data_IF_425131780881
#
_entry.id   IF_425131780881
#
_cell.length_a   1.000
_cell.length_b   1.000
_cell.length_c   1.000
_cell.angle_alpha   90.00
_cell.angle_beta   90.00
_cell.angle_gamma   90.00
#
_symmetry.space_group_name_H-M   'P 1'
#
loop_
_entity.id
_entity.type
_entity.pdbx_description
1 polymer ?
#
# COMPACT_ATOMS: atom_id res chain seq x y z
N UNK A 1 -1.55 -39.67 -75.63
CA UNK A 1 -0.69 -38.32 -75.41
C UNK A 1 -1.44 -37.77 -74.12
N UNK A 2 -0.54 -38.35 -72.87
CA UNK A 2 -1.06 -38.01 -71.63
C UNK A 2 -0.58 -36.27 -71.45
N UNK A 3 -1.61 -35.60 -70.41
CA UNK A 3 -1.68 -34.17 -70.52
C UNK A 3 -1.04 -33.84 -68.97
N UNK A 4 -0.04 -33.26 -69.05
CA UNK A 4 0.73 -33.66 -67.15
C UNK A 4 -0.06 -32.77 -66.69
N UNK A 5 -0.64 -32.63 -65.41
CA UNK A 5 -1.29 -31.54 -64.59
C UNK A 5 0.04 -30.99 -63.76
N UNK A 6 0.80 -30.41 -64.15
CA UNK A 6 1.63 -29.30 -63.10
C UNK A 6 0.67 -28.87 -61.45
N UNK A 7 0.89 -30.07 -61.16
CA UNK A 7 0.99 -29.36 -59.44
C UNK A 7 1.38 -28.42 -59.43
N UNK A 8 0.76 -26.74 -58.91
CA UNK A 8 1.86 -25.63 -58.57
C UNK A 8 1.94 -26.15 -56.74
N UNK A 9 3.08 -26.19 -55.65
CA UNK A 9 2.98 -26.00 -54.10
C UNK A 9 2.35 -24.93 -54.31
N UNK A 10 0.59 -24.46 -53.39
CA UNK A 10 0.40 -23.21 -52.86
C UNK A 10 0.30 -23.56 -51.62
N UNK A 11 1.57 -23.59 -51.09
CA UNK A 11 1.45 -23.89 -49.20
C UNK A 11 2.88 -22.91 -48.39
N UNK A 12 3.50 -22.21 -48.91
CA UNK A 12 4.38 -21.46 -48.13
C UNK A 12 4.78 -19.95 -47.47
N UNK A 13 2.86 -19.54 -47.72
CA UNK A 13 2.80 -18.05 -47.12
C UNK A 13 2.32 -17.99 -46.20
N UNK A 14 1.53 -19.25 -45.58
CA UNK A 14 0.77 -19.14 -44.28
C UNK A 14 1.62 -18.52 -43.16
N UNK A 15 2.77 -19.44 -42.89
CA UNK A 15 3.49 -19.00 -41.71
C UNK A 15 4.07 -17.93 -41.20
N UNK A 16 4.26 -16.86 -42.32
CA UNK A 16 4.65 -15.09 -42.07
C UNK A 16 3.04 -14.79 -41.55
N UNK A 17 2.24 -14.68 -42.53
CA UNK A 17 0.86 -13.87 -41.86
C UNK A 17 0.28 -14.24 -39.93
N UNK A 18 0.56 -15.00 -40.05
CA UNK A 18 0.36 -15.55 -38.15
C UNK A 18 1.76 -15.49 -37.30
N UNK A 19 2.72 -14.87 -37.30
CA UNK A 19 3.89 -14.33 -37.32
C UNK A 19 3.64 -12.75 -36.76
N UNK A 20 2.75 -12.18 -37.64
CA UNK A 20 2.64 -10.60 -38.20
C UNK A 20 1.97 -10.57 -37.48
N UNK A 21 0.31 -11.26 -37.28
CA UNK A 21 -0.64 -10.97 -36.43
C UNK A 21 -0.24 -11.49 -35.10
N UNK A 22 0.53 -11.98 -34.30
CA UNK A 22 0.62 -12.04 -33.25
C UNK A 22 1.97 -10.99 -32.70
N UNK A 23 2.62 -10.37 -33.55
CA UNK A 23 3.41 -9.74 -33.10
C UNK A 23 2.35 -8.33 -33.01
N UNK A 24 1.77 -8.04 -34.21
CA UNK A 24 0.60 -6.64 -33.88
C UNK A 24 -0.25 -6.75 -32.67
N UNK A 25 -0.84 -8.03 -32.24
CA UNK A 25 -1.83 -8.21 -31.22
C UNK A 25 -0.96 -7.85 -29.70
N UNK A 26 0.60 -8.48 -29.42
CA UNK A 26 0.67 -8.59 -28.37
C UNK A 26 1.52 -7.06 -28.06
N UNK A 27 2.32 -6.12 -29.67
CA UNK A 27 2.27 -4.75 -29.54
C UNK A 27 0.73 -3.77 -28.54
N UNK A 28 -0.60 -4.55 -29.52
CA UNK A 28 -1.65 -3.44 -29.47
C UNK A 28 -1.75 -3.88 -27.71
N UNK A 29 -1.89 -5.23 -27.11
CA UNK A 29 -1.71 -5.54 -26.01
C UNK A 29 -0.89 -4.45 -24.57
N UNK A 30 0.50 -4.28 -25.06
CA UNK A 30 1.46 -3.55 -24.89
C UNK A 30 0.79 -1.74 -24.47
N UNK A 31 0.63 -1.14 -25.63
CA UNK A 31 0.08 0.06 -25.30
C UNK A 31 -0.92 0.18 -24.79
N UNK A 32 -1.97 -1.04 -24.40
CA UNK A 32 -3.27 -0.62 -23.69
C UNK A 32 -2.88 -0.88 -22.62
N UNK A 33 -1.66 -1.85 -22.37
CA UNK A 33 -1.55 -1.93 -21.02
C UNK A 33 -0.77 -0.29 -20.18
N UNK A 34 0.15 -0.09 -20.80
CA UNK A 34 0.47 1.00 -20.45
C UNK A 34 -0.61 2.46 -20.27
N UNK A 35 -1.27 2.31 -21.35
CA UNK A 35 -2.59 3.74 -21.16
C UNK A 35 -3.04 3.47 -19.91
N UNK A 36 -3.48 1.95 -19.71
CA UNK A 36 -4.16 1.71 -18.23
C UNK A 36 -3.52 2.27 -17.33
N UNK A 37 -2.51 2.07 -17.02
CA UNK A 37 -1.14 1.58 -16.23
C UNK A 37 -0.94 3.87 -16.08
N UNK A 38 -0.46 4.44 -16.77
CA UNK A 38 0.00 5.37 -16.89
C UNK A 38 -0.55 6.72 -16.28
N UNK A 39 -1.85 7.01 -15.73
CA UNK A 39 -2.71 7.29 -14.57
C UNK A 39 -1.82 7.29 -12.82
N UNK A 40 -1.73 5.88 -12.69
CA UNK A 40 -1.41 5.74 -11.39
C UNK A 40 0.40 6.10 -11.35
N UNK A 41 1.00 5.51 -12.76
CA UNK A 41 2.23 5.93 -12.38
C UNK A 41 2.52 7.55 -12.42
N UNK A 42 1.79 8.15 -13.24
CA UNK A 42 1.79 9.51 -13.08
C UNK A 42 1.76 10.10 -11.41
N UNK A 43 0.92 9.71 -10.68
CA UNK A 43 1.01 9.95 -9.47
C UNK A 43 1.28 9.15 -8.43
N UNK A 44 2.10 8.09 -9.03
CA UNK A 44 3.51 7.62 -8.04
C UNK A 44 4.33 8.60 -7.99
N UNK A 45 5.09 9.36 -9.06
CA UNK A 45 5.74 9.77 -9.59
C UNK A 45 5.63 11.39 -9.25
N UNK A 46 4.54 11.76 -9.01
CA UNK A 46 4.06 13.37 -8.49
C UNK A 46 4.44 13.24 -7.13
N UNK A 47 4.69 12.02 -6.12
CA UNK A 47 4.68 12.21 -4.53
C UNK A 47 6.26 12.58 -4.60
N UNK A 48 7.67 11.67 -4.96
CA UNK A 48 8.53 12.51 -4.71
C UNK A 48 9.09 14.16 -5.13
N UNK A 49 8.21 14.24 -6.43
CA UNK A 49 8.33 15.60 -7.09
C UNK A 49 7.80 17.20 -5.85
N UNK A 50 6.55 16.36 -5.70
CA UNK A 50 5.26 17.14 -4.73
C UNK A 50 6.30 17.52 -3.19
N UNK A 51 6.83 16.69 -3.07
CA UNK A 51 7.71 16.35 -1.65
C UNK A 51 8.71 17.67 -1.09
N UNK A 52 9.61 17.93 -2.79
CA UNK A 52 10.84 19.01 -3.14
C UNK A 52 9.77 20.43 -2.61
N UNK A 53 8.78 20.51 -2.72
CA UNK A 53 8.35 21.88 -2.94
C UNK A 53 7.34 21.72 -1.50
N UNK A 54 7.19 20.86 -0.84
CA UNK A 54 6.38 20.74 0.46
C UNK A 54 4.71 20.36 0.27
N UNK A 55 4.53 20.14 -1.10
CA UNK A 55 3.06 19.73 -1.91
C UNK A 55 2.34 18.51 -1.57
N UNK A 56 3.13 17.43 -0.95
CA UNK A 56 2.79 16.26 -1.62
C UNK A 56 1.04 15.60 -0.57
N UNK A 57 0.86 17.00 0.69
CA UNK A 57 -0.06 16.17 1.49
C UNK A 57 -1.22 17.46 0.84
N UNK A 58 -1.07 18.29 0.13
CA UNK A 58 -1.64 19.58 0.19
C UNK A 58 -2.20 19.31 -1.62
N UNK A 59 -1.33 18.81 -2.29
CA UNK A 59 -1.08 19.12 -3.86
C UNK A 59 -1.60 17.86 -4.62
N UNK A 60 -1.09 16.62 -3.57
CA UNK A 60 -1.38 15.59 -4.92
C UNK A 60 -2.67 14.67 -4.60
N UNK A 61 -3.02 15.06 -3.51
CA UNK A 61 -4.50 14.61 -3.52
C UNK A 61 -5.44 15.08 -4.64
N UNK A 62 -5.30 16.40 -4.93
CA UNK A 62 -6.55 17.24 -5.67
C UNK A 62 -5.61 16.61 -7.71
N UNK A 63 -4.23 16.55 -7.36
CA UNK A 63 -3.35 15.77 -8.55
C UNK A 63 -3.99 14.66 -8.62
N UNK A 64 -4.00 13.76 -8.14
CA UNK A 64 -4.64 12.38 -8.32
C UNK A 64 -6.30 12.20 -8.65
N UNK A 65 -7.32 13.16 -7.78
CA UNK A 65 -8.58 13.36 -8.24
C UNK A 65 -8.15 13.91 -9.98
N UNK A 66 -7.42 14.52 -9.95
CA UNK A 66 -7.61 15.27 -11.57
C UNK A 66 -7.24 14.41 -12.79
N UNK A 67 -6.49 13.52 -12.28
CA UNK A 67 -5.82 12.62 -13.37
C UNK A 67 -6.52 11.35 -13.33
N UNK A 68 -6.79 10.81 -12.02
CA UNK A 68 -7.59 9.75 -12.67
C UNK A 68 -9.12 9.76 -12.86
N UNK A 69 -10.08 11.57 -12.80
CA UNK A 69 -11.20 11.62 -13.76
C UNK A 69 -11.14 11.89 -15.07
N UNK A 70 -10.17 12.68 -15.28
CA UNK A 70 -9.12 13.64 -16.67
C UNK A 70 -9.18 11.30 -17.60
N UNK A 71 -8.72 10.66 -16.78
CA UNK A 71 -7.98 9.58 -17.70
C UNK A 71 -9.40 8.51 -17.57
N UNK A 72 -10.05 8.39 -16.49
CA UNK A 72 -11.29 7.56 -16.33
C UNK A 72 -12.48 7.76 -16.96
N UNK A 73 -12.68 9.42 -17.11
CA UNK A 73 -13.77 10.10 -17.76
C UNK A 73 -15.20 9.42 -16.88
N UNK A 74 -16.18 9.50 -17.72
CA UNK A 74 -17.44 9.18 -16.81
C UNK A 74 -17.75 7.74 -16.15
N UNK A 75 -17.11 6.66 -16.26
CA UNK A 75 -16.54 5.28 -16.16
C UNK A 75 -16.63 5.83 -14.28
N UNK A 76 -15.77 6.64 -13.89
CA UNK A 76 -15.77 6.89 -12.48
C UNK A 76 -16.53 7.35 -11.80
N UNK A 77 -17.60 8.01 -12.20
CA UNK A 77 -18.53 8.36 -11.90
C UNK A 77 -20.50 7.98 -12.24
N UNK A 78 -19.88 7.17 -13.08
CA UNK A 78 -21.69 6.10 -13.18
C UNK A 78 -21.85 5.25 -12.29
N UNK A 79 -22.85 5.42 -11.46
CA UNK A 79 -23.79 4.64 -10.91
C UNK A 79 -23.70 3.27 -11.27
N UNK A 80 -23.79 2.81 -11.95
CA UNK A 80 -23.73 1.63 -12.10
C UNK A 80 -22.37 0.53 -11.98
N UNK A 81 -21.05 1.85 -11.48
CA UNK A 81 -20.03 1.50 -11.42
C UNK A 81 -19.58 0.99 -9.82
N UNK A 82 -20.28 1.51 -9.30
CA UNK A 82 -19.81 1.66 -7.61
C UNK A 82 -20.95 -0.13 -7.46
N UNK A 83 -19.91 -0.68 -7.16
CA UNK A 83 -20.26 -2.41 -6.83
C UNK A 83 -18.72 -2.56 -5.97
N UNK A 84 -19.53 -3.53 -4.50
CA UNK A 84 -18.45 -4.20 -3.86
C UNK A 84 -17.74 -3.04 -3.19
N UNK A 85 -15.86 -3.43 -2.90
CA UNK A 85 -15.30 -2.75 -2.52
C UNK A 85 -15.56 -0.97 -2.81
N UNK A 86 -15.44 -0.77 -4.36
CA UNK A 86 -15.78 1.12 -4.60
C UNK A 86 -17.08 1.83 -3.89
N UNK A 87 -18.43 0.51 -3.81
CA UNK A 87 -19.25 1.10 -3.07
C UNK A 87 -19.43 1.86 -1.77
N UNK A 88 -18.73 0.45 -0.84
CA UNK A 88 -18.23 0.97 0.52
C UNK A 88 -17.51 2.25 1.26
N UNK A 89 -16.50 1.84 0.17
CA UNK A 89 -15.48 3.28 0.22
C UNK A 89 -16.33 4.44 -0.38
N UNK A 90 -17.32 4.37 -1.01
CA UNK A 90 -18.23 5.84 -1.67
C UNK A 90 -19.19 6.34 -0.49
N UNK A 91 -19.77 5.20 -0.11
CA UNK A 91 -20.33 4.58 1.52
C UNK A 91 -19.65 5.77 2.78
N UNK A 92 -18.28 5.11 2.45
CA UNK A 92 -17.58 5.87 3.90
C UNK A 92 -17.21 7.51 3.87
N UNK A 93 -16.79 7.69 2.67
CA UNK A 93 -16.63 8.89 2.15
C UNK A 93 -17.64 9.91 2.51
N UNK A 94 -19.32 9.45 2.31
CA UNK A 94 -20.52 9.98 2.28
C UNK A 94 -20.33 10.16 3.85
N UNK A 95 -20.28 9.08 4.69
CA UNK A 95 -20.84 9.01 5.94
C UNK A 95 -19.59 9.70 6.80
N UNK A 96 -18.18 9.93 6.30
CA UNK A 96 -17.18 11.11 6.91
C UNK A 96 -17.77 12.35 6.69
N UNK A 97 -18.46 12.81 5.75
CA UNK A 97 -18.79 14.76 6.10
C UNK A 97 -20.18 14.58 6.79
N UNK A 98 -20.53 13.44 7.38
CA UNK A 98 -21.52 13.91 8.68
C UNK A 98 -20.55 14.15 9.45
N UNK A 99 -19.63 13.87 9.99
CA UNK A 99 -19.00 14.19 11.15
C UNK A 99 -18.53 15.48 11.08
N UNK A 100 -18.56 16.23 10.13
CA UNK A 100 -18.32 17.61 10.10
C UNK A 100 -19.14 18.31 11.10
N UNK A 101 -20.59 18.05 11.26
CA UNK A 101 -21.65 18.62 11.90
C UNK A 101 -21.07 18.67 13.88
N UNK A 102 -19.77 17.90 13.80
CA UNK A 102 -19.39 17.84 14.98
C UNK A 102 -18.15 18.55 15.61
N UNK A 103 -17.67 19.63 14.42
CA UNK A 103 -16.69 20.35 14.43
C UNK A 103 -16.81 21.59 14.93
N UNK A 104 -16.22 21.91 16.10
CA UNK A 104 -16.37 23.17 16.97
C UNK A 104 -15.77 23.97 16.39
N UNK A 105 -14.41 24.10 16.70
CA UNK A 105 -13.25 24.98 15.95
C UNK A 105 -12.88 25.06 14.32
N UNK A 106 -12.78 26.05 14.04
CA UNK A 106 -12.05 26.90 12.41
C UNK A 106 -11.04 26.12 12.12
N UNK A 107 -10.07 25.53 13.38
CA UNK A 107 -8.39 24.98 12.76
C UNK A 107 -9.10 23.57 12.66
N UNK A 108 -10.13 23.26 13.58
CA UNK A 108 -10.67 21.25 13.27
C UNK A 108 -11.00 21.68 12.13
N UNK A 109 -11.92 22.46 11.12
CA UNK A 109 -12.77 22.12 9.83
C UNK A 109 -11.12 22.27 8.53
N UNK A 110 -10.62 23.13 9.19
CA UNK A 110 -9.06 22.73 8.21
C UNK A 110 -8.40 21.83 8.04
N UNK A 111 -8.11 21.17 9.18
CA UNK A 111 -7.09 19.51 9.74
C UNK A 111 -8.30 18.71 8.77
N UNK A 112 -10.02 18.75 8.88
CA UNK A 112 -11.23 17.85 8.18
C UNK A 112 -10.93 18.15 6.94
N UNK A 113 -10.85 18.93 6.43
CA UNK A 113 -10.82 19.26 4.91
C UNK A 113 -9.96 18.74 4.55
N UNK A 114 -8.82 18.86 4.89
CA UNK A 114 -6.95 18.13 4.40
C UNK A 114 -7.53 17.07 4.43
N UNK A 115 -7.73 16.04 5.69
CA UNK A 115 -7.96 14.92 5.67
C UNK A 115 -8.77 14.10 4.85
N UNK A 116 -9.93 14.55 4.61
CA UNK A 116 -10.80 14.65 4.21
C UNK A 116 -10.47 14.41 2.56
N UNK A 117 -9.60 15.28 2.03
CA UNK A 117 -9.11 15.45 0.65
C UNK A 117 -8.31 14.23 0.58
N UNK A 118 -7.26 13.99 1.63
CA UNK A 118 -6.99 12.32 1.06
C UNK A 118 -7.09 11.35 0.84
N UNK A 119 -8.84 11.28 1.96
CA UNK A 119 -9.68 9.95 1.31
C UNK A 119 -10.59 10.17 0.19
N UNK A 120 -10.80 11.29 -0.25
CA UNK A 120 -11.18 11.50 -1.80
C UNK A 120 -10.17 10.90 -2.59
N UNK A 121 -8.77 11.51 -2.85
CA UNK A 121 -7.86 10.82 -3.34
C UNK A 121 -7.56 9.38 -3.27
N UNK A 122 -7.56 8.93 -2.37
CA UNK A 122 -7.94 7.29 -2.64
C UNK A 122 -8.46 6.94 -2.97
N UNK A 123 -10.12 7.40 -2.96
CA UNK A 123 -11.05 6.83 -3.69
C UNK A 123 -10.84 6.68 -5.04
N UNK A 124 -10.21 7.80 -5.66
CA UNK A 124 -10.01 7.76 -6.86
C UNK A 124 -9.30 7.31 -7.41
N UNK A 125 -8.16 7.10 -6.97
CA UNK A 125 -6.74 5.83 -7.13
C UNK A 125 -7.71 4.06 -7.08
N UNK A 126 -8.38 4.40 -5.89
CA UNK A 126 -8.80 2.57 -5.98
C UNK A 126 -9.76 2.66 -6.69
N UNK A 127 -10.88 4.02 -7.08
CA UNK A 127 -11.54 3.05 -8.16
C UNK A 127 -11.17 3.50 -8.86
N UNK A 128 -9.89 4.06 -9.85
CA UNK A 128 -9.81 3.93 -11.09
C UNK A 128 -8.67 2.48 -11.48
N UNK A 129 -8.10 1.96 -10.53
CA UNK A 129 -7.55 1.17 -10.52
C UNK A 129 -8.95 -0.65 -10.62
N UNK A 130 -9.89 -0.23 -10.19
CA UNK A 130 -10.90 -1.13 -9.88
C UNK A 130 -11.73 -1.31 -11.21
N UNK A 131 -11.47 0.06 -11.72
CA UNK A 131 -12.81 0.08 -13.18
C UNK A 131 -12.22 0.23 -14.21
N UNK A 132 -10.71 0.05 -13.98
CA UNK A 132 -10.17 0.56 -15.73
C UNK A 132 -8.67 -0.11 -16.09
N UNK A 133 -7.94 -0.83 -15.17
CA UNK A 133 -6.74 -1.79 -15.24
C UNK A 133 -7.50 -2.82 -15.57
N UNK A 134 -7.62 -3.62 -16.41
CA UNK A 134 -8.17 -5.05 -16.67
C UNK A 134 -7.27 -5.61 -17.27
N UNK A 135 -5.98 -5.10 -17.66
CA UNK A 135 -4.86 -6.18 -18.03
C UNK A 135 -3.84 -6.43 -17.43
N UNK A 136 -3.15 -7.78 -17.15
CA UNK A 136 -2.43 -8.43 -16.26
C UNK A 136 -0.56 -6.94 -16.35
N UNK A 137 -0.74 -6.93 -17.92
CA UNK A 137 0.35 -6.13 -17.72
C UNK A 137 0.17 -4.70 -17.67
N UNK A 138 -0.42 -4.05 -17.38
CA UNK A 138 -0.92 -2.50 -16.56
C UNK A 138 -1.01 -3.12 -15.29
N UNK A 139 -1.45 -4.16 -14.63
CA UNK A 139 -0.34 -4.18 -13.04
C UNK A 139 0.57 -4.18 -12.85
N UNK A 140 1.69 -5.16 -14.06
CA UNK A 140 3.20 -5.50 -13.76
C UNK A 140 3.78 -4.42 -13.75
N UNK A 141 2.95 -3.24 -14.97
CA UNK A 141 3.96 -1.53 -14.94
C UNK A 141 3.59 -1.27 -13.47
N UNK A 142 2.18 -1.07 -13.02
CA UNK A 142 2.13 -0.09 -11.50
C UNK A 142 3.03 -0.70 -11.01
N UNK A 143 3.34 -1.97 -10.63
CA UNK A 143 4.05 -2.45 -9.45
C UNK A 143 5.37 -2.30 -9.71
N UNK A 144 6.16 -2.53 -10.93
CA UNK A 144 7.43 -2.04 -11.15
C UNK A 144 7.85 -0.50 -10.88
N UNK A 145 6.88 0.48 -10.67
CA UNK A 145 6.78 1.66 -11.09
C UNK A 145 7.13 2.17 -8.87
N UNK A 146 5.68 1.60 -8.67
CA UNK A 146 5.91 1.26 -7.19
C UNK A 146 7.45 0.85 -6.57
N UNK A 147 7.95 -0.21 -7.33
CA UNK A 147 9.73 -0.69 -6.95
C UNK A 147 10.44 0.65 -7.32
N UNK A 148 10.53 1.18 -8.31
CA UNK A 148 11.43 2.26 -8.87
C UNK A 148 11.33 3.49 -8.11
N UNK A 149 9.86 3.96 -7.41
CA UNK A 149 9.63 5.21 -7.11
C UNK A 149 10.68 4.67 -5.56
N UNK A 150 10.31 3.37 -4.98
CA UNK A 150 10.59 3.34 -3.60
C UNK A 150 12.36 3.31 -3.72
N UNK A 151 12.67 3.07 -4.97
CA UNK A 151 14.39 2.58 -5.15
C UNK A 151 14.86 4.05 -5.07
N UNK A 152 14.09 5.22 -5.66
CA UNK A 152 14.42 6.79 -5.63
C UNK A 152 14.25 7.06 -4.16
N UNK A 153 13.13 6.46 -3.75
CA UNK A 153 12.86 7.25 -2.18
C UNK A 153 14.03 6.06 -1.19
N UNK A 154 14.62 5.11 -1.35
CA UNK A 154 16.01 4.30 -0.81
C UNK A 154 17.29 5.59 -0.91
N UNK A 155 17.54 6.09 -2.39
CA UNK A 155 18.98 6.53 -2.94
C UNK A 155 18.69 7.94 -2.22
N UNK A 156 17.68 8.94 -1.89
CA UNK A 156 17.28 9.82 -1.62
C UNK A 156 17.43 9.51 0.47
N UNK A 157 16.96 8.69 0.55
CA UNK A 157 17.48 8.17 2.41
C UNK A 157 19.11 8.49 2.47
N UNK A 158 19.48 7.32 1.69
CA UNK A 158 21.12 7.24 1.84
C UNK A 158 21.43 8.51 1.65
N UNK A 159 21.18 9.67 0.93
CA UNK A 159 22.38 10.82 1.09
C UNK A 159 22.09 11.39 2.65
N UNK A 160 21.47 11.24 3.24
CA UNK A 160 21.78 11.34 4.90
C UNK A 160 22.90 10.83 5.74
N UNK A 161 23.34 9.75 5.22
CA UNK A 161 24.54 9.14 5.42
C UNK A 161 25.89 10.42 5.32
N UNK A 162 25.96 10.80 4.08
CA UNK A 162 26.83 11.97 3.95
C UNK A 162 26.75 12.67 4.20
N UNK A 163 25.59 13.78 4.32
CA UNK A 163 25.06 14.78 5.46
C UNK A 163 23.83 14.79 5.59
N UNK A 164 23.81 15.44 7.34
CA UNK A 164 22.26 15.34 7.75
C UNK A 164 21.99 17.37 7.44
N UNK A 165 21.45 16.91 5.91
CA UNK A 165 20.56 18.07 5.23
C UNK A 165 19.23 17.98 5.70
N UNK A 166 18.89 19.35 5.99
CA UNK A 166 17.66 19.55 5.50
C UNK A 166 17.20 20.80 5.28
N UNK A 167 15.78 21.04 4.62
CA UNK A 167 15.35 22.27 3.88
C UNK A 167 14.15 22.55 4.43
N UNK A 168 14.07 24.04 4.17
CA UNK A 168 12.84 24.19 4.50
C UNK A 168 12.01 24.56 3.10
N UNK A 169 11.01 24.21 2.58
CA UNK A 169 9.83 23.91 1.72
C UNK A 169 9.11 25.14 1.01
N UNK A 170 9.10 25.68 -0.45
CA UNK A 170 8.66 26.81 -0.70
C UNK A 170 7.16 26.69 -0.28
N UNK A 171 6.41 25.50 -0.43
CA UNK A 171 5.11 25.63 0.29
C UNK A 171 5.06 26.59 1.93
N UNK A 172 6.21 25.61 2.66
CA UNK A 172 6.72 26.05 3.68
C UNK A 172 6.61 27.36 4.33
N UNK A 173 7.18 27.75 3.53
CA UNK A 173 7.69 29.40 3.69
C UNK A 173 6.60 30.23 3.19
N UNK A 174 5.49 29.74 2.30
CA UNK A 174 4.27 30.28 2.08
C UNK A 174 3.21 30.54 3.10
N UNK A 175 2.99 29.35 3.79
CA UNK A 175 1.97 28.88 5.03
C UNK A 175 2.28 30.01 6.10
N UNK A 176 0.66 30.30 6.27
CA UNK A 176 0.35 31.58 7.39
C UNK A 176 0.85 30.58 8.52
N UNK A 177 1.30 31.48 9.57
CA UNK A 177 2.16 31.04 11.15
C UNK A 177 1.54 30.33 11.81
N UNK A 178 0.73 30.97 11.86
CA UNK A 178 -0.64 29.90 12.14
C UNK A 178 -0.59 28.34 12.48
N UNK A 179 -0.87 28.11 10.90
CA UNK A 179 -0.39 26.78 10.64
C UNK A 179 0.83 26.52 10.32
N UNK A 180 1.99 26.99 10.04
CA UNK A 180 3.50 26.70 10.20
C UNK A 180 4.17 26.06 11.80
N UNK A 181 3.25 26.89 13.13
CA UNK A 181 3.52 26.47 14.37
C UNK A 181 2.85 24.83 14.70
N UNK A 182 1.67 24.68 14.08
CA UNK A 182 1.40 23.29 14.09
C UNK A 182 2.18 22.43 13.98
N UNK A 183 2.20 20.79 14.75
CA UNK A 183 3.33 20.44 14.29
C UNK A 183 3.48 19.15 13.19
N UNK A 184 2.09 19.57 12.54
CA UNK A 184 1.70 18.90 10.93
C UNK A 184 2.37 20.22 10.05
N UNK A 185 2.16 21.52 10.39
CA UNK A 185 2.87 22.70 9.58
C UNK A 185 4.50 22.63 9.41
N UNK A 186 4.92 22.15 10.65
CA UNK A 186 6.36 22.14 10.72
C UNK A 186 6.92 21.47 9.80
N UNK A 187 5.78 19.65 10.04
CA UNK A 187 6.60 18.97 8.87
C UNK A 187 6.38 18.86 7.20
N UNK A 188 5.32 20.36 7.17
CA UNK A 188 5.22 20.64 5.97
C UNK A 188 6.44 21.60 5.17
N UNK A 189 6.90 22.37 6.23
CA UNK A 189 8.12 23.49 6.66
C UNK A 189 9.18 22.89 6.06
N UNK A 190 9.65 22.13 7.41
CA UNK A 190 11.18 21.36 7.45
C UNK A 190 11.42 20.16 6.57
N UNK A 191 12.10 19.80 6.04
CA UNK A 191 12.20 18.47 4.81
C UNK A 191 13.66 17.57 5.13
N UNK A 192 13.56 16.65 6.07
CA UNK A 192 14.77 15.88 6.30
C UNK A 192 14.57 14.64 6.13
N UNK A 193 15.49 14.13 5.38
CA UNK A 193 15.72 12.53 5.04
C UNK A 193 16.07 11.29 5.94
N UNK A 194 16.62 12.26 7.18
CA UNK A 194 16.48 11.31 8.33
C UNK A 194 16.45 12.11 9.82
N UNK A 195 16.57 11.86 10.84
CA UNK A 195 17.21 12.11 12.24
C UNK A 195 18.15 11.09 12.98
N UNK A 196 18.78 11.77 13.78
CA UNK A 196 19.16 10.95 14.91
C UNK A 196 18.04 11.23 16.08
N UNK A 197 18.00 9.80 16.17
CA UNK A 197 16.76 9.51 17.12
C UNK A 197 16.96 8.22 17.68
N UNK A 198 18.22 8.29 18.35
CA UNK A 198 18.63 7.47 19.18
C UNK A 198 16.90 6.12 19.87
N UNK A 199 17.30 5.25 19.01
CA UNK A 199 15.89 4.25 19.09
C UNK A 199 16.55 3.04 19.17
N UNK A 200 16.56 2.06 20.11
CA UNK A 200 17.06 0.54 20.54
C UNK A 200 18.42 0.36 20.71
N UNK A 201 19.54 1.38 20.66
CA UNK A 201 20.90 1.31 20.59
C UNK A 201 21.33 0.15 19.46
N UNK A 202 20.62 -0.14 18.48
CA UNK A 202 20.79 -1.23 17.31
C UNK A 202 21.13 -0.21 16.04
N UNK A 203 20.56 1.55 16.23
CA UNK A 203 21.60 2.56 15.10
C UNK A 203 20.14 3.88 15.57
N UNK A 204 21.40 4.91 15.46
CA UNK A 204 21.20 6.03 16.48
C UNK A 204 20.68 6.85 15.28
N UNK A 205 20.49 6.36 13.83
CA UNK A 205 20.03 6.78 12.63
C UNK A 205 18.24 6.29 12.39
N UNK A 206 17.68 7.13 11.75
CA UNK A 206 16.65 6.90 11.65
C UNK A 206 16.13 7.58 10.41
N UNK A 207 15.82 6.79 9.19
CA UNK A 207 15.70 7.47 7.81
C UNK A 207 13.77 7.49 7.76
N UNK A 208 13.74 8.40 7.15
CA UNK A 208 12.18 8.78 6.86
C UNK A 208 11.93 9.32 5.21
N UNK A 209 13.24 9.70 4.23
CA UNK A 209 12.71 9.80 3.08
C UNK A 209 12.09 11.14 2.95
N UNK A 210 11.10 10.76 1.38
CA UNK A 210 10.26 11.55 1.04
C UNK A 210 8.61 11.35 2.26
N UNK A 211 8.53 10.73 3.29
CA UNK A 211 7.67 9.89 4.07
C UNK A 211 8.17 11.12 5.31
N UNK A 212 6.61 11.36 6.29
CA UNK A 212 6.69 12.56 6.76
C UNK A 212 7.00 11.76 8.01
N UNK A 213 6.87 10.76 8.30
CA UNK A 213 7.70 9.94 9.63
C UNK A 213 8.65 8.94 8.77
N UNK A 214 9.44 8.39 9.19
CA UNK A 214 10.41 6.68 9.49
C UNK A 214 9.50 5.76 9.72
N UNK A 215 8.02 6.08 10.86
CA UNK A 215 7.12 5.00 10.70
C UNK A 215 6.44 4.56 9.28
N UNK A 216 5.68 5.81 8.48
CA UNK A 216 5.65 5.87 7.06
C UNK A 216 6.76 5.18 6.30
N UNK A 217 7.76 4.99 6.60
CA UNK A 217 8.47 5.27 5.15
C UNK A 217 8.91 3.73 5.38
N UNK A 218 8.72 3.08 6.72
CA UNK A 218 8.74 1.78 6.94
C UNK A 218 7.79 1.05 6.42
N UNK A 219 6.57 1.94 7.04
CA UNK A 219 5.35 0.96 6.02
C UNK A 219 5.02 0.98 4.71
N UNK A 220 5.52 1.90 3.95
CA UNK A 220 5.56 2.01 2.82
C UNK A 220 6.93 0.84 1.77
N UNK A 221 7.86 0.81 3.00
CA UNK A 221 9.09 -0.13 2.37
C UNK A 221 8.46 -1.52 2.61
N UNK A 222 7.11 -2.03 3.78
CA UNK A 222 6.79 -2.99 3.70
C UNK A 222 6.15 -3.74 2.79
N UNK A 223 5.13 -2.46 2.33
CA UNK A 223 4.61 -2.84 1.54
C UNK A 223 5.15 -3.15 -0.13
N UNK A 224 5.66 -2.42 -0.47
CA UNK A 224 6.64 -2.41 -1.43
C UNK A 224 7.68 -3.78 -1.95
N UNK A 225 8.23 -4.28 -0.57
CA UNK A 225 9.44 -4.96 -0.43
C UNK A 225 9.15 -6.27 -1.07
N UNK A 226 8.08 -7.26 -0.60
CA UNK A 226 7.28 -8.08 -1.53
C UNK A 226 7.52 -8.26 -2.77
N UNK A 227 7.09 -6.81 -3.25
CA UNK A 227 6.72 -6.83 -5.21
C UNK A 227 8.22 -6.57 -5.58
N UNK A 228 9.37 -6.13 -5.26
CA UNK A 228 10.99 -6.10 -5.51
C UNK A 228 10.71 -7.84 -5.24
N UNK A 229 10.67 -8.85 -4.31
CA UNK A 229 10.89 -9.93 -4.70
C UNK A 229 10.18 -11.06 -5.64
N UNK A 230 8.76 -10.65 -5.96
CA UNK A 230 8.34 -11.07 -6.92
C UNK A 230 9.18 -10.63 -8.26
N UNK A 231 9.33 -9.50 -8.46
CA UNK A 231 10.14 -9.00 -9.98
C UNK A 231 11.39 -9.68 -10.01
N UNK A 232 12.47 -9.71 -8.92
CA UNK A 232 13.32 -10.29 -9.02
C UNK A 232 12.73 -12.43 -9.56
N UNK A 233 11.96 -12.79 -8.63
CA UNK A 233 11.59 -14.51 -9.26
C UNK A 233 11.39 -14.43 -10.96
N UNK A 234 10.19 -13.28 -11.34
CA UNK A 234 9.94 -13.65 -12.40
C UNK A 234 10.92 -12.82 -13.27
N UNK A 235 12.23 -12.02 -13.07
CA UNK A 235 13.13 -11.92 -13.81
C UNK A 235 14.26 -13.29 -14.47
N UNK A 236 15.37 -12.15 -15.40
CA UNK A 236 16.27 -13.32 -16.37
C UNK A 236 17.77 -12.64 -16.63
N UNK A 237 18.79 -13.23 -16.12
CA UNK A 237 20.06 -12.12 -16.39
C UNK A 237 20.06 -10.85 -15.45
N UNK A 238 20.61 -9.52 -15.96
CA UNK A 238 20.98 -8.55 -15.35
C UNK A 238 19.53 -7.68 -14.85
N UNK A 239 18.42 -8.11 -15.16
CA UNK A 239 17.00 -8.09 -14.54
C UNK A 239 16.86 -8.95 -13.37
N UNK A 240 17.24 -9.59 -12.63
CA UNK A 240 17.52 -10.56 -11.81
C UNK A 240 18.25 -9.96 -10.93
N UNK A 241 19.21 -9.58 -11.41
CA UNK A 241 20.58 -8.88 -10.16
C UNK A 241 20.37 -7.45 -9.73
N UNK A 242 19.76 -7.00 -10.88
CA UNK A 242 18.74 -5.39 -9.95
C UNK A 242 18.13 -5.60 -9.29
N UNK A 243 16.68 -6.01 -9.41
CA UNK A 243 15.75 -6.52 -8.82
C UNK A 243 15.51 -7.05 -7.37
N UNK A 244 16.95 -7.99 -7.59
CA UNK A 244 17.27 -8.99 -6.03
C UNK A 244 18.47 -7.81 -5.27
N UNK A 245 18.80 -7.01 -5.82
CA UNK A 245 19.82 -6.00 -5.14
C UNK A 245 18.83 -4.62 -4.63
N UNK A 246 17.73 -4.58 -5.38
CA UNK A 246 16.74 -3.39 -4.73
C UNK A 246 15.95 -4.18 -3.41
N UNK A 247 15.28 -5.88 -3.46
CA UNK A 247 15.27 -6.07 -2.56
C UNK A 247 15.99 -5.97 -1.28
N UNK A 248 17.35 -6.22 -1.76
CA UNK A 248 18.23 -6.42 -0.04
C UNK A 248 18.63 -5.15 0.29
N UNK A 249 18.54 -4.29 -0.37
CA UNK A 249 18.53 -2.56 -0.13
C UNK A 249 17.13 -2.21 0.51
N UNK A 250 16.34 -2.94 0.08
CA UNK A 250 14.63 -2.24 0.89
C UNK A 250 14.61 -2.73 2.27
N UNK A 251 15.44 -4.22 2.31
CA UNK A 251 15.34 -4.99 3.52
C UNK A 251 15.97 -4.73 4.65
N UNK A 252 17.24 -4.04 4.06
CA UNK A 252 18.18 -3.19 4.75
C UNK A 252 17.89 -1.91 5.20
N UNK A 253 17.44 -0.96 4.78
CA UNK A 253 16.23 0.01 4.87
C UNK A 253 15.31 -0.35 6.12
N UNK A 254 14.42 -1.10 5.75
CA UNK A 254 13.55 -1.36 6.61
C UNK A 254 13.58 -0.93 8.08
N UNK A 255 15.56 -1.76 8.21
CA UNK A 255 15.94 -1.38 9.42
C UNK A 255 15.76 -0.38 10.22
N UNK A 256 16.94 0.53 9.73
CA UNK A 256 16.72 2.02 9.58
C UNK A 256 15.86 2.70 9.34
N UNK A 257 14.52 2.36 9.09
CA UNK A 257 13.17 2.97 9.43
C UNK A 257 12.92 3.00 11.13
N UNK A 258 13.11 1.88 11.55
CA UNK A 258 13.05 1.25 13.07
C UNK A 258 11.35 1.16 12.89
N UNK A 259 10.49 0.93 12.04
CA UNK A 259 9.22 0.48 11.95
C UNK A 259 8.67 -1.12 12.43
N UNK A 260 8.67 -1.30 13.94
CA UNK A 260 9.11 -2.31 14.49
C UNK A 260 7.57 -3.43 13.77
N UNK A 261 6.86 -2.89 14.02
CA UNK A 261 5.20 -3.96 13.15
C UNK A 261 5.91 -4.07 11.94
N UNK A 262 6.45 -3.30 11.11
CA UNK A 262 6.52 -3.38 9.61
C UNK A 262 7.28 -4.75 9.39
N UNK A 263 8.72 -4.23 10.26
CA UNK A 263 9.92 -5.22 10.39
C UNK A 263 9.80 -7.34 11.11
N UNK A 264 8.66 -6.77 11.92
CA UNK A 264 8.11 -7.98 12.33
C UNK A 264 7.34 -9.01 11.09
N UNK A 265 6.26 -8.44 10.64
CA UNK A 265 5.64 -8.44 9.13
C UNK A 265 6.56 -8.89 7.95
N UNK A 266 7.12 -8.01 8.03
CA UNK A 266 8.19 -8.67 6.55
C UNK A 266 8.85 -9.95 6.85
N UNK A 267 9.66 -9.92 8.33
CA UNK A 267 10.01 -11.43 9.40
C UNK A 267 8.99 -12.37 8.62
N UNK A 268 8.22 -12.22 8.37
CA UNK A 268 6.99 -13.53 8.30
C UNK A 268 6.57 -13.40 6.71
N UNK A 269 6.35 -12.37 6.29
CA UNK A 269 5.64 -12.08 4.72
C UNK A 269 6.91 -12.83 4.00
N UNK A 270 8.21 -12.61 3.94
CA UNK A 270 9.34 -13.03 3.02
C UNK A 270 9.18 -13.69 2.86
N UNK A 271 9.50 -14.90 4.40
CA UNK A 271 9.47 -16.72 4.10
C UNK A 271 8.42 -17.36 3.53
N UNK A 272 7.21 -16.54 3.98
CA UNK A 272 6.18 -17.35 3.64
C UNK A 272 6.03 -17.38 1.82
N UNK A 273 6.45 -15.68 1.41
CA UNK A 273 6.44 -15.71 0.07
C UNK A 273 7.38 -16.68 -0.46
N UNK A 274 8.61 -16.73 -0.34
CA UNK A 274 9.79 -17.55 -0.76
C UNK A 274 9.50 -18.72 -0.66
N UNK A 275 8.85 -19.66 0.26
CA UNK A 275 8.35 -21.02 0.89
C UNK A 275 7.55 -21.16 -0.57
N UNK A 276 6.09 -20.51 -1.05
CA UNK A 276 4.89 -20.75 -1.81
C UNK A 276 5.88 -20.56 -3.21
N UNK A 277 6.68 -19.46 -3.54
CA UNK A 277 7.40 -19.35 -4.69
C UNK A 277 7.95 -21.15 -5.09
N UNK A 278 8.84 -21.36 -4.32
CA UNK A 278 9.66 -22.67 -4.24
C UNK A 278 8.59 -23.69 -4.30
N UNK A 279 7.79 -24.39 -3.59
CA UNK A 279 6.38 -25.21 -3.93
C UNK A 279 5.79 -24.68 -4.98
N UNK A 280 5.62 -23.78 -5.87
CA UNK A 280 4.56 -24.03 -6.70
C UNK A 280 4.55 -24.54 -8.01
N UNK A 281 6.29 -24.89 -7.98
CA UNK A 281 6.45 -26.00 -9.37
C UNK A 281 6.88 -27.30 -9.34
N UNK A 282 6.33 -27.47 -7.89
CA UNK A 282 6.53 -29.22 -7.20
C UNK A 282 5.08 -29.63 -8.01
N UNK A 283 5.40 -31.23 -8.36
CA UNK A 283 3.38 -31.79 -8.38
C UNK A 283 3.19 -31.84 -7.38
N UNK A 284 3.62 -31.55 -6.04
CA UNK A 284 2.58 -31.33 -4.69
C UNK A 284 1.79 -29.74 -4.47
N UNK A 285 1.48 -29.25 -5.28
CA UNK A 285 1.11 -28.29 -5.60
C UNK A 285 -0.24 -28.60 -5.62
N UNK A 286 -0.89 -29.42 -4.85
CA UNK A 286 -2.65 -29.79 -4.86
C UNK A 286 -3.09 -28.58 -3.55
N UNK A 287 -4.51 -28.11 -3.75
CA UNK A 287 -5.06 -27.32 -2.89
C UNK A 287 -5.01 -27.81 -1.28
N UNK A 288 -4.75 -29.38 -1.68
CA UNK A 288 -4.90 -30.02 -0.21
C UNK A 288 -3.33 -29.51 0.74
N UNK A 289 -2.48 -29.84 0.11
CA UNK A 289 -1.06 -29.22 0.17
C UNK A 289 -0.67 -27.85 0.29
N UNK A 290 -1.22 -26.74 -0.09
CA UNK A 290 -1.45 -25.24 0.11
C UNK A 290 -2.15 -25.16 1.75
N UNK A 291 -2.97 -25.97 1.76
CA UNK A 291 -4.06 -25.21 2.46
C UNK A 291 -3.36 -25.90 4.28
N UNK A 292 -2.35 -27.52 3.94
CA UNK A 292 -1.72 -27.91 4.95
C UNK A 292 -0.39 -27.19 5.30
N UNK A 293 0.10 -26.94 4.30
CA UNK A 293 1.30 -26.44 4.48
C UNK A 293 1.26 -24.97 5.46
N UNK A 294 -0.22 -24.03 5.27
CA UNK A 294 -0.51 -22.78 5.21
C UNK A 294 -0.98 -22.90 7.05
N UNK A 295 -1.51 -24.32 7.17
CA UNK A 295 -1.74 -24.67 8.88
C UNK A 295 -0.58 -25.43 9.45
N UNK A 296 0.18 -25.91 8.80
CA UNK A 296 1.49 -26.57 9.23
C UNK A 296 2.33 -25.23 9.95
N UNK A 297 2.97 -24.36 8.78
CA UNK A 297 2.99 -23.04 9.30
C UNK A 297 2.50 -22.48 10.27
N UNK A 298 1.11 -22.49 10.51
CA UNK A 298 0.29 -21.47 11.75
C UNK A 298 0.48 -22.36 12.88
N UNK A 299 0.50 -23.54 12.76
CA UNK A 299 0.67 -24.37 13.90
C UNK A 299 1.97 -24.30 14.41
N UNK A 300 2.84 -24.47 13.99
CA UNK A 300 4.73 -24.38 13.89
C UNK A 300 4.61 -22.99 14.39
N UNK A 301 4.01 -21.69 14.01
CA UNK A 301 4.42 -20.45 14.92
C UNK A 301 3.59 -20.27 15.94
N UNK A 302 2.39 -21.06 16.03
CA UNK A 302 1.36 -20.87 17.10
C UNK A 302 2.34 -21.95 18.12
N UNK A 303 2.76 -23.19 17.72
CA UNK A 303 3.66 -24.05 18.57
C UNK A 303 5.25 -23.50 19.34
N UNK A 304 5.98 -22.85 18.18
CA UNK A 304 6.58 -21.54 18.61
C UNK A 304 6.54 -20.53 19.85
N UNK A 305 5.25 -20.14 19.46
CA UNK A 305 5.12 -19.12 20.30
C UNK A 305 4.63 -19.90 21.52
N UNK A 306 3.99 -20.81 21.60
CA UNK A 306 3.47 -21.75 22.95
C UNK A 306 5.06 -22.20 23.44
N UNK A 307 6.22 -22.56 22.83
CA UNK A 307 7.44 -23.33 23.62
C UNK A 307 8.42 -22.40 24.04
N UNK A 308 8.49 -21.23 23.00
CA UNK A 308 9.24 -20.13 23.51
C UNK A 308 8.05 -18.98 24.20
N UNK A 309 7.06 -19.27 24.76
CA UNK A 309 6.12 -18.16 25.12
C UNK A 309 6.68 -17.10 26.67
N UNK A 310 7.50 -17.62 27.31
CA UNK A 310 8.72 -17.16 28.82
C UNK A 310 9.36 -16.77 27.72
N UNK A 311 10.49 -16.63 27.30
CA UNK A 311 11.35 -15.94 26.35
C UNK A 311 11.17 -14.65 25.66
N UNK A 312 9.86 -15.75 24.46
CA UNK A 312 9.21 -14.29 23.73
C UNK A 312 8.26 -13.51 24.36
N UNK A 313 8.03 -13.58 25.65
CA UNK A 313 7.29 -12.24 26.67
C UNK A 313 8.37 -11.84 27.50
N UNK A 314 9.46 -12.50 27.83
CA UNK A 314 10.69 -11.71 28.42
C UNK A 314 11.17 -11.02 27.39
N UNK A 315 11.28 -11.55 26.44
CA UNK A 315 12.12 -10.77 25.08
C UNK A 315 11.39 -9.73 24.63
N UNK A 316 9.82 -10.02 24.65
CA UNK A 316 8.93 -8.84 23.80
C UNK A 316 8.22 -7.55 24.94
N UNK A 317 8.74 -8.29 26.62
CA UNK A 317 8.26 -7.45 27.50
C UNK A 317 9.46 -6.42 27.96
N UNK A 318 10.75 -6.92 27.57
CA UNK A 318 11.92 -6.02 27.27
C UNK A 318 11.94 -5.49 26.17
N UNK A 319 11.71 -5.83 24.86
CA UNK A 319 11.55 -4.58 23.57
C UNK A 319 10.46 -3.99 23.49
N UNK A 320 9.00 -4.50 24.28
CA UNK A 320 8.07 -3.43 23.89
C UNK A 320 7.41 -2.66 24.74
N UNK A 321 7.72 -2.95 25.92
CA UNK A 321 7.12 -2.97 27.44
C UNK A 321 8.62 -2.18 28.12
N UNK A 322 9.32 -2.54 28.76
CA UNK A 322 10.36 -1.86 29.38
C UNK A 322 10.91 -1.07 28.70
N UNK A 323 11.45 -1.30 27.52
CA UNK A 323 12.64 0.02 26.87
C UNK A 323 11.89 1.36 26.67
N UNK A 324 9.85 1.06 26.98
CA UNK A 324 8.80 2.43 25.83
C UNK A 324 8.02 2.42 27.13
N UNK A 325 8.47 1.75 28.45
CA UNK A 325 6.95 2.09 29.14
C UNK A 325 6.42 3.41 29.41
N UNK A 326 6.63 4.42 29.13
CA UNK A 326 5.95 6.21 28.78
C UNK A 326 5.57 5.90 27.64
N UNK A 327 6.33 5.49 26.61
CA UNK A 327 5.83 5.73 25.29
C UNK A 327 4.63 4.40 25.03
N UNK A 328 4.51 3.36 25.49
CA UNK A 328 3.80 1.95 25.28
C UNK A 328 2.05 2.63 25.84
N UNK A 329 2.81 3.02 27.28
CA UNK A 329 1.69 3.55 27.91
C UNK A 329 0.79 4.78 27.63
N UNK A 330 1.82 5.65 27.40
CA UNK A 330 0.80 6.85 26.86
C UNK A 330 0.00 6.62 25.17
N UNK A 331 0.01 5.17 24.95
CA UNK A 331 -0.56 4.59 23.51
C UNK A 331 -1.67 4.14 23.66
N UNK A 332 -1.50 3.43 25.35
CA UNK A 332 -2.16 2.57 25.54
C UNK A 332 -3.60 3.74 26.56
N UNK A 333 -2.95 4.66 27.09
CA UNK A 333 -3.56 5.56 27.85
C UNK A 333 -4.47 6.51 26.36
N UNK A 334 -3.79 6.95 24.95
CA UNK A 334 -4.73 7.51 23.97
C UNK A 334 -5.89 6.49 23.39
N UNK A 335 -5.53 5.12 23.65
CA UNK A 335 -6.30 4.46 23.08
C UNK A 335 -7.91 4.09 24.01
N UNK A 336 -7.32 4.12 25.17
CA UNK A 336 -8.10 4.20 26.36
C UNK A 336 -9.37 5.32 26.28
N UNK A 337 -8.75 6.80 26.36
CA UNK A 337 -9.57 8.16 26.15
C UNK A 337 -10.54 7.41 25.06
N UNK A 338 -9.89 7.49 23.65
CA UNK A 338 -10.53 7.06 22.47
C UNK A 338 -11.11 6.35 22.84
N UNK A 339 -11.51 5.40 23.31
CA UNK A 339 -12.64 4.66 23.20
C UNK A 339 -13.87 5.14 24.45
N UNK A 340 -13.27 5.95 25.76
CA UNK A 340 -13.76 6.47 26.34
C UNK A 340 -14.84 7.81 25.72
N UNK A 341 -14.48 8.48 24.84
CA UNK A 341 -14.94 9.41 24.22
C UNK A 341 -15.84 8.89 23.11
N UNK A 342 -15.16 8.14 22.45
CA UNK A 342 -16.43 7.06 21.39
C UNK A 342 -17.59 7.01 21.78
N UNK A 343 -17.26 6.38 23.60
CA UNK A 343 -19.17 6.46 23.48
C UNK A 343 -19.92 7.31 23.88
N UNK A 344 -18.89 8.86 23.99
CA UNK A 344 -20.11 9.63 24.28
C UNK A 344 -20.53 10.41 23.04
N UNK A 345 -19.67 10.14 21.76
CA UNK A 345 -20.42 10.60 20.51
C UNK A 345 -20.51 9.03 19.59
N UNK A 346 -20.70 8.02 19.71
CA UNK A 346 -20.48 7.10 18.51
C UNK A 346 -21.17 6.80 17.49
N UNK A 347 -22.58 7.58 17.24
CA UNK A 347 -23.08 7.41 15.80
C UNK A 347 -22.01 8.51 14.67
N UNK A 348 -21.99 9.91 15.55
CA UNK A 348 -21.25 10.74 14.45
C UNK A 348 -19.74 11.05 14.31
N UNK A 349 -19.26 10.30 15.51
CA UNK A 349 -17.98 11.09 16.38
C UNK A 349 -17.45 12.61 16.14
N UNK A 350 -16.26 13.00 16.07
CA UNK A 350 -15.78 14.13 17.14
C UNK A 350 -15.07 14.66 15.61
N UNK A 351 -15.27 14.37 14.23
CA UNK A 351 -14.54 15.01 13.13
C UNK A 351 -12.99 14.82 12.78
N UNK A 352 -12.96 15.06 14.09
CA UNK A 352 -11.13 14.87 13.80
C UNK A 352 -10.76 14.25 14.93
N UNK A 353 -9.24 14.22 15.18
CA UNK A 353 -8.69 14.34 16.13
C UNK A 353 -8.91 14.93 17.15
N UNK A 354 -8.69 15.12 18.22
CA UNK A 354 -8.53 15.90 19.49
C UNK A 354 -7.65 16.00 20.68
N UNK A 355 -7.28 17.05 20.78
CA UNK A 355 -6.69 17.54 21.38
C UNK A 355 -6.62 17.13 23.21
N UNK A 356 -6.20 16.60 24.11
CA UNK A 356 -6.57 16.66 25.74
C UNK A 356 -5.56 17.14 26.63
N UNK A 357 -5.52 17.81 27.31
CA UNK A 357 -4.90 18.34 28.50
C UNK A 357 -3.85 17.05 29.13
N UNK A 358 -2.53 17.58 29.32
CA UNK A 358 -1.95 16.65 29.93
C UNK A 358 -1.32 15.44 28.44
N UNK A 359 -1.44 15.47 27.30
CA UNK A 359 -1.59 14.26 26.44
C UNK A 359 -0.24 15.35 25.41
N UNK A 360 0.57 14.69 24.99
CA UNK A 360 1.34 14.97 23.39
C UNK A 360 0.99 14.96 22.19
N UNK A 361 -0.20 13.72 21.94
CA UNK A 361 -0.70 13.18 20.97
C UNK A 361 -2.09 12.78 21.52
N UNK A 362 -2.53 13.75 20.41
CA UNK A 362 -4.18 13.87 20.06
C UNK A 362 -5.43 12.66 20.60
N UNK A 363 -5.71 12.24 20.93
CA UNK A 363 -7.20 10.72 20.47
C UNK A 363 -7.79 11.09 19.26
N UNK A 364 -7.80 9.77 18.84
CA UNK A 364 -8.38 9.31 17.86
C UNK A 364 -6.97 9.44 16.50
N UNK A 365 -5.96 9.05 17.12
CA UNK A 365 -4.65 8.41 16.22
C UNK A 365 -4.23 7.55 16.83
N UNK A 366 -3.39 6.89 15.86
CA UNK A 366 -1.77 5.81 15.80
C UNK A 366 -2.65 4.22 15.30
N UNK A 367 -4.02 4.50 15.49
CA UNK A 367 -4.40 3.34 14.88
C UNK A 367 -6.16 3.88 13.62
N UNK A 368 -5.81 3.35 12.60
CA UNK A 368 -6.60 3.62 11.45
C UNK A 368 -8.13 3.23 12.17
N UNK A 369 -8.30 1.74 12.15
CA UNK A 369 -9.73 1.68 12.77
C UNK A 369 -10.56 2.26 13.85
N UNK A 370 -9.37 2.65 15.24
CA UNK A 370 -9.93 3.23 16.42
C UNK A 370 -10.30 4.91 15.82
N UNK A 371 -9.22 5.76 15.03
CA UNK A 371 -8.93 6.60 14.13
C UNK A 371 -10.29 6.90 13.52
N UNK A 372 -10.75 5.93 12.63
CA UNK A 372 -12.57 6.43 11.82
C UNK A 372 -13.16 5.63 12.46
N UNK A 373 -13.43 5.48 13.69
CA UNK A 373 -14.53 4.93 14.63
C UNK A 373 -14.45 6.34 15.11
N UNK A 374 -13.26 6.92 15.80
CA UNK A 374 -13.66 7.86 17.22
C UNK A 374 -14.05 9.36 15.86
N UNK A 375 -13.21 9.43 15.25
CA UNK A 375 -13.12 10.72 13.91
C UNK A 375 -14.73 10.54 13.62
N UNK A 376 -15.74 9.68 13.16
CA UNK A 376 -16.56 9.66 12.03
C UNK A 376 -17.49 8.88 12.76
N UNK A 377 -17.56 7.88 13.69
CA UNK A 377 -18.97 7.17 15.11
C UNK A 377 -18.72 6.10 13.62
N UNK A 378 -19.81 5.11 13.99
CA UNK A 378 -20.03 3.83 13.86
C UNK A 378 -20.52 4.19 12.09
N UNK A 379 -20.97 5.20 11.97
CA UNK A 379 -21.84 5.17 10.49
C UNK A 379 -20.76 5.60 9.45
N UNK A 380 -19.25 5.88 9.53
CA UNK A 380 -18.18 5.54 8.66
C UNK A 380 -17.71 4.24 9.19
N UNK A 381 -17.08 4.27 10.41
CA UNK A 381 -16.60 3.12 10.70
C UNK A 381 -16.86 1.64 10.49
N UNK A 382 -18.72 1.22 10.41
CA UNK A 382 -19.22 0.53 9.41
C UNK A 382 -18.44 -0.26 7.80
N UNK A 383 -18.76 1.19 6.99
CA UNK A 383 -18.79 1.10 5.71
C UNK A 383 -17.05 0.83 5.47
N UNK A 384 -16.85 0.84 6.58
CA UNK A 384 -14.73 1.19 6.45
C UNK A 384 -14.45 -0.35 6.21
N UNK A 385 -14.97 -1.29 7.46
CA UNK A 385 -14.94 -2.47 7.73
C UNK A 385 -15.15 -3.52 6.96
N UNK A 386 -16.59 -3.38 5.99
CA UNK A 386 -17.22 -3.49 4.97
C UNK A 386 -16.28 -3.24 3.47
N UNK A 387 -15.54 -2.20 3.49
CA UNK A 387 -14.92 -2.16 2.27
C UNK A 387 -13.41 -3.05 2.62
N UNK A 388 -12.93 -3.08 3.37
CA UNK A 388 -12.31 -3.86 4.44
C UNK A 388 -11.62 -5.43 3.52
N UNK A 389 -13.23 -5.61 4.39
CA UNK A 389 -13.89 -6.83 4.44
C UNK A 389 -14.02 -7.43 3.04
N UNK A 390 -14.58 -7.08 2.02
CA UNK A 390 -15.11 -7.03 0.49
C UNK A 390 -13.30 -7.06 -0.10
N UNK A 391 -12.71 -6.09 -0.08
CA UNK A 391 -11.30 -5.96 -0.57
C UNK A 391 -10.72 -7.77 -0.25
N UNK A 392 -10.59 -8.25 0.68
CA UNK A 392 -9.71 -9.44 1.10
C UNK A 392 -11.09 -10.63 1.08
N UNK A 393 -12.08 -10.55 1.03
CA UNK A 393 -13.06 -11.56 0.10
C UNK A 393 -12.91 -11.67 -1.44
N UNK A 394 -12.53 -10.80 -2.37
CA UNK A 394 -12.22 -10.96 -3.49
C UNK A 394 -10.62 -11.17 -3.88
N UNK A 395 -10.06 -10.75 -2.80
CA UNK A 395 -8.50 -11.31 -2.58
C UNK A 395 -8.23 -13.04 -2.43
N UNK A 396 -9.07 -13.27 -1.18
CA UNK A 396 -9.00 -14.66 -0.95
C UNK A 396 -9.77 -15.77 -1.93
N UNK A 397 -10.68 -15.21 -2.61
CA UNK A 397 -11.57 -15.80 -4.08
C UNK A 397 -10.29 -15.94 -5.24
N UNK A 398 -9.35 -15.20 -5.16
CA UNK A 398 -8.49 -14.88 -6.32
C UNK A 398 -7.51 -16.51 -5.61
N UNK A 399 -7.37 -16.70 -5.15
CA UNK A 399 -6.20 -17.55 -4.69
C UNK A 399 -7.11 -19.43 -5.26
N UNK A 400 -7.96 -19.48 -4.80
CA UNK A 400 -9.12 -20.71 -5.86
C UNK A 400 -8.88 -20.40 -7.33
N UNK A 401 -8.68 -19.53 -7.86
CA UNK A 401 -8.86 -19.12 -9.23
C UNK A 401 -7.93 -19.94 -10.11
N UNK A 402 -8.16 -21.44 -10.77
CA UNK A 402 -7.92 -22.38 -11.69
C UNK A 402 -6.90 -21.43 -12.68
N UNK A 403 -5.55 -21.17 -12.75
CA UNK A 403 -5.05 -20.81 -13.79
C UNK A 403 -3.47 -21.46 -14.24
N UNK A 404 -2.94 -21.86 -15.85
CA UNK A 404 -2.59 -22.74 -16.37
C UNK A 404 -1.37 -22.22 -15.59
N UNK A 405 -0.10 -23.13 -15.58
CA UNK A 405 0.57 -23.40 -14.69
C UNK A 405 2.15 -22.09 -15.17
N UNK A 406 1.93 -22.09 -15.93
CA UNK A 406 3.27 -21.23 -16.81
C UNK A 406 2.69 -19.54 -16.67
N UNK A 407 1.93 -19.28 -15.75
CA UNK A 407 1.47 -17.60 -15.49
C UNK A 407 1.89 -17.15 -13.98
N UNK A 408 3.20 -16.28 -13.98
CA UNK A 408 3.31 -15.59 -12.81
C UNK A 408 2.16 -14.84 -11.88
N UNK A 409 0.86 -15.16 -12.48
CA UNK A 409 0.10 -14.83 -11.86
C UNK A 409 -0.10 -15.52 -10.61
N UNK A 410 0.07 -16.60 -10.18
CA UNK A 410 -0.17 -17.31 -8.81
C UNK A 410 0.72 -16.76 -7.93
N UNK A 411 2.06 -16.88 -7.99
CA UNK A 411 2.61 -15.96 -7.52
C UNK A 411 2.12 -14.10 -6.66
N UNK A 412 1.42 -13.31 -7.66
CA UNK A 412 1.68 -12.44 -7.78
C UNK A 412 0.45 -12.41 -6.58
N UNK A 413 -0.58 -13.18 -7.01
CA UNK A 413 -1.42 -13.64 -6.00
C UNK A 413 -1.44 -13.80 -4.23
N UNK A 414 -0.25 -14.83 -4.37
CA UNK A 414 0.30 -15.10 -3.09
C UNK A 414 1.07 -13.83 -2.14
N UNK A 415 1.93 -13.00 -3.21
CA UNK A 415 2.82 -11.59 -2.80
C UNK A 415 1.15 -10.32 -1.98
N UNK A 416 0.38 -10.44 -3.05
CA UNK A 416 -0.71 -9.56 -3.31
C UNK A 416 -1.27 -9.98 -1.56
N UNK A 417 -1.62 -11.18 -1.09
CA UNK A 417 -2.47 -11.76 0.04
C UNK A 417 -1.87 -11.58 1.31
N UNK A 418 -0.64 -11.84 1.16
CA UNK A 418 -0.02 -11.50 2.55
C UNK A 418 0.60 -10.26 2.64
N UNK A 419 1.07 -9.63 1.83
CA UNK A 419 1.50 -8.15 2.07
C UNK A 419 -0.08 -7.63 2.47
N UNK A 420 -1.21 -7.68 1.44
CA UNK A 420 -2.24 -6.92 2.30
C UNK A 420 -2.72 -7.63 3.64
N UNK A 421 -2.67 -8.81 4.13
CA UNK A 421 -2.94 -8.98 4.89
C UNK A 421 -2.27 -8.29 6.11
N UNK A 422 -0.47 -8.54 6.18
CA UNK A 422 0.40 -7.54 6.88
C UNK A 422 0.08 -6.42 7.17
N UNK A 423 -0.23 -5.31 5.86
CA UNK A 423 -0.57 -3.83 5.55
C UNK A 423 -2.24 -4.01 6.72
N UNK A 424 -3.02 -4.84 6.90
CA UNK A 424 -4.26 -4.51 7.94
C UNK A 424 -3.99 -4.87 8.95
N UNK A 425 -2.98 -5.52 9.24
CA UNK A 425 -2.28 -6.29 10.71
C UNK A 425 -1.74 -4.84 11.25
N UNK A 426 -0.11 -4.50 9.72
CA UNK A 426 0.09 -2.81 10.47
C UNK A 426 -0.50 -1.80 10.42
N UNK A 427 -1.76 -1.57 10.19
CA UNK A 427 -2.41 -0.04 10.78
C UNK A 427 -3.85 -0.27 11.55
N UNK A 428 -3.13 -1.41 12.49
CA UNK A 428 -3.64 -1.56 13.77
C UNK A 428 -2.92 -0.66 14.45
N UNK A 429 -1.79 -0.61 14.34
CA UNK A 429 -1.00 0.35 15.15
C UNK A 429 -0.14 1.28 14.62
N UNK A 430 -0.61 1.78 13.22
CA UNK A 430 -0.42 2.99 12.64
C UNK A 430 -1.33 3.67 11.70
N UNK A 431 -1.69 5.55 12.03
CA UNK A 431 -2.26 6.14 11.20
C UNK A 431 -1.86 6.23 9.89
N UNK A 432 -2.28 5.80 8.94
CA UNK A 432 -1.91 6.05 7.39
C UNK A 432 -1.95 7.69 7.16
N UNK A 433 -2.96 7.85 7.27
CA UNK A 433 -4.00 9.72 7.60
C UNK A 433 -2.64 10.91 7.66
N UNK A 434 -1.51 10.16 8.48
CA UNK A 434 -0.39 11.14 8.80
C UNK A 434 0.62 11.36 7.48
N UNK A 435 0.65 10.41 6.36
CA UNK A 435 0.86 10.38 5.33
C UNK A 435 0.30 10.68 4.35
N UNK A 436 0.23 11.32 3.22
CA UNK A 436 -0.13 10.67 2.11
C UNK A 436 -0.03 10.03 0.82
N UNK A 437 1.41 10.09 0.73
CA UNK A 437 1.88 9.28 -0.15
C UNK A 437 1.89 7.42 0.76
N UNK A 438 2.51 7.34 1.95
CA UNK A 438 1.74 5.98 2.61
C UNK A 438 0.45 5.75 1.99
N UNK A 439 -0.68 6.62 2.20
CA UNK A 439 -2.22 6.01 2.27
C UNK A 439 -2.59 5.67 0.45
N UNK A 440 -1.88 6.44 -0.21
CA UNK A 440 -1.69 6.28 -1.99
C UNK A 440 -1.73 4.84 -2.05
N UNK A 441 -0.40 5.00 -1.51
CA UNK A 441 -0.03 3.01 -1.54
C UNK A 441 -0.57 2.29 -1.06
N UNK A 442 -1.21 2.38 -0.02
CA UNK A 442 -2.23 1.75 0.29
C UNK A 442 -3.32 1.32 -0.40
N UNK A 443 -3.92 2.50 -1.11
CA UNK A 443 -4.86 2.90 -1.86
C UNK A 443 -4.51 1.88 -2.93
N UNK A 444 -3.60 1.87 -3.69
CA UNK A 444 -3.16 1.18 -4.53
C UNK A 444 -3.03 -0.49 -4.71
N UNK A 445 -2.05 -0.89 -3.27
CA UNK A 445 -1.98 -2.27 -2.92
C UNK A 445 -3.78 -2.97 -2.74
N UNK A 446 -4.50 -2.08 -1.95
CA UNK A 446 -6.16 -2.95 -1.75
C UNK A 446 -6.92 -2.93 -2.87
N UNK A 447 -6.38 -1.74 -4.42
CA UNK A 447 -7.48 -1.75 -5.44
C UNK A 447 -6.46 -3.29 -6.36
N UNK A 448 -5.19 -3.61 -6.06
CA UNK A 448 -4.62 -4.25 -7.01
C UNK A 448 -5.02 -5.66 -6.30
N UNK A 449 -5.28 -6.10 -4.59
CA UNK A 449 -5.82 -7.08 -4.48
C UNK A 449 -7.45 -7.05 -4.68
N UNK A 450 -8.13 -6.10 -4.71
CA UNK A 450 -9.38 -6.44 -4.88
C UNK A 450 -9.70 -6.71 -6.48
N UNK A 451 -8.66 -6.56 -7.33
CA UNK A 451 -8.65 -6.68 -9.28
C UNK A 451 -8.21 -8.00 -9.66
N UNK A 452 -7.04 -8.30 -8.93
CA UNK A 452 -6.24 -9.78 -9.08
C UNK A 452 -7.07 -10.86 -9.62
N UNK A 453 -8.11 -11.17 -9.51
CA UNK A 453 -9.43 -11.91 -9.09
C UNK A 453 -9.89 -11.77 -10.70
N UNK A 454 -10.12 -10.59 -11.08
CA UNK A 454 -10.62 -10.55 -12.89
C UNK A 454 -9.60 -10.22 -13.69
N UNK A 455 -8.01 -10.55 -13.11
CA UNK A 455 -7.31 -10.57 -14.33
C UNK A 455 -6.57 -11.64 -14.51
N UNK A 456 -7.39 -12.84 -14.03
CA UNK A 456 -7.18 -14.22 -14.05
C UNK A 456 -6.86 -14.56 -15.67
N UNK A 457 -5.45 -15.20 -16.22
CA UNK A 457 -5.73 -15.43 -17.90
C UNK A 457 -7.42 -16.24 -17.89
N UNK A 458 -7.96 -15.70 -18.70
CA UNK A 458 -9.25 -16.74 -19.01
C UNK A 458 -8.96 -17.68 -20.03
N UNK A 459 -8.99 -19.42 -19.63
CA UNK A 459 -8.65 -20.30 -20.93
C UNK A 459 -9.20 -19.78 -21.54
N UNK A 460 -8.33 -19.74 -22.96
CA UNK A 460 -8.50 -19.51 -24.41
C UNK A 460 -8.93 -21.07 -24.38
N UNK A 461 -10.41 -21.21 -24.82
CA UNK A 461 -11.63 -22.40 -24.90
C UNK A 461 -10.70 -22.92 -26.22
#
# INVERSE_FOLDING_TARGET
MPIGSSHLPTESTRPQLSRWQASSDHLAQKVKAQREARPIVMILWAGPLLWFIGGERLLLPYFAIAICLFSGGKALLAPGNFKGPVLWLFVLLVMQLLSVLQISTTLRYITFVWDYSIYIGFFFIFSYISLRVNSFGAFVIIVKHMVLMLAACHLLALTYFVSEWGYSSIIGKILPDQLRNTPMGRNIEFRSMGRKLYFFGLIDDRLSSIFLTSIHYGAATYIITPFSLFLTFSSRGLKLIFWGALFLVSTGVLIYTQSRTAMVLAGVAIPVIFFFYRVRNTALFSRAVFLFSGFLLGAAILGGVIVFWDYLTTSFNAFFIESRASSADQRFEIYSLTWQYFKENPIFGYGTQTSVPGMLIPIGSHNWYFAIFYKHGILAGIPFLLFLGSVLGLLFRSLFVKVPPKHDYRSLVIVLFVTTLGYLALVLTIEPLVDCVHIFLAAILLALSANIGRLAPTRVA
#
